data_IF_777434721024
#
_entry.id   IF_777434721024
#
_cell.length_a   1.000
_cell.length_b   1.000
_cell.length_c   1.000
_cell.angle_alpha   90.00
_cell.angle_beta   90.00
_cell.angle_gamma   90.00
#
_symmetry.space_group_name_H-M   'P 1'
#
loop_
_entity.id
_entity.type
_entity.pdbx_description
1 polymer ?
#
# COMPACT_ATOMS: atom_id res chain seq x y z
N UNK A 1 5.69 22.12 -15.11
CA UNK A 1 6.20 20.98 -14.85
C UNK A 1 7.58 20.71 -14.77
N UNK A 2 8.72 19.76 -14.84
CA UNK A 2 9.86 19.15 -14.62
C UNK A 2 10.23 17.86 -14.79
N UNK A 3 9.26 17.12 -15.41
CA UNK A 3 9.03 16.23 -15.70
C UNK A 3 7.87 15.46 -17.00
N UNK A 4 8.31 15.06 -17.73
CA UNK A 4 7.80 14.24 -18.98
C UNK A 4 6.60 13.39 -18.22
N UNK A 5 5.27 13.54 -18.89
CA UNK A 5 4.19 12.85 -18.30
C UNK A 5 4.14 11.90 -19.87
N UNK A 6 3.73 10.49 -19.31
CA UNK A 6 3.05 9.57 -20.45
C UNK A 6 1.65 9.71 -20.76
N UNK A 7 1.77 9.28 -21.91
CA UNK A 7 0.26 9.17 -22.80
C UNK A 7 -0.85 9.13 -21.85
N UNK A 8 -0.72 8.23 -20.84
CA UNK A 8 -2.09 8.02 -19.88
C UNK A 8 -1.97 8.80 -18.80
N UNK A 9 -1.04 9.56 -18.80
CA UNK A 9 -1.06 10.26 -17.26
C UNK A 9 -1.41 11.62 -17.91
N UNK A 10 -1.21 11.98 -19.21
CA UNK A 10 -2.04 13.81 -20.01
C UNK A 10 -3.26 13.14 -20.19
N UNK A 11 -3.92 11.92 -20.55
CA UNK A 11 -5.26 12.05 -20.41
C UNK A 11 -6.00 11.69 -19.01
N UNK A 12 -5.20 11.56 -17.94
CA UNK A 12 -5.96 11.85 -16.50
C UNK A 12 -5.83 12.92 -16.20
N UNK A 13 -4.85 13.69 -16.03
CA UNK A 13 -4.85 15.03 -16.17
C UNK A 13 -5.71 15.80 -16.47
N UNK A 14 -5.62 15.92 -18.22
CA UNK A 14 -6.89 16.26 -18.86
C UNK A 14 -8.60 15.88 -18.09
N UNK A 15 -8.63 15.02 -18.01
CA UNK A 15 -10.09 14.37 -17.26
C UNK A 15 -10.28 15.06 -15.63
N UNK A 16 -8.91 15.25 -15.08
CA UNK A 16 -9.15 15.69 -13.81
C UNK A 16 -9.08 17.00 -13.73
N UNK A 17 -8.80 17.70 -14.98
CA UNK A 17 -9.07 18.95 -14.91
C UNK A 17 -10.56 19.79 -16.20
N UNK A 18 -11.16 18.64 -16.33
CA UNK A 18 -12.29 18.65 -17.18
C UNK A 18 -13.31 18.55 -16.47
N UNK A 19 -13.33 17.60 -16.05
CA UNK A 19 -14.44 17.30 -14.79
C UNK A 19 -14.33 17.83 -13.13
N UNK A 20 -13.06 18.83 -12.95
CA UNK A 20 -12.94 19.24 -11.58
C UNK A 20 -13.15 18.75 -10.24
N UNK A 21 -13.72 17.93 -10.20
CA UNK A 21 -14.33 17.17 -9.03
C UNK A 21 -14.23 15.67 -9.39
N UNK A 22 -13.00 15.39 -8.97
CA UNK A 22 -12.71 13.40 -9.64
C UNK A 22 -12.52 12.95 -8.23
N UNK A 23 -12.96 11.59 -8.62
CA UNK A 23 -12.06 10.45 -7.74
C UNK A 23 -11.54 9.51 -9.04
N UNK A 24 -9.86 9.58 -8.49
CA UNK A 24 -8.85 8.97 -9.14
C UNK A 24 -8.62 7.28 -8.56
N UNK A 25 -8.80 6.75 -9.36
CA UNK A 25 -8.88 5.65 -8.58
C UNK A 25 -7.66 4.40 -9.69
N UNK A 26 -7.08 5.05 -10.25
CA UNK A 26 -5.74 4.30 -10.83
C UNK A 26 -4.91 3.41 -10.14
N UNK A 27 -4.48 2.50 -10.83
CA UNK A 27 -3.93 1.20 -9.67
C UNK A 27 -2.33 2.00 -9.01
N UNK A 28 -1.88 1.18 -8.10
CA UNK A 28 -0.51 1.91 -7.61
C UNK A 28 0.20 1.71 -8.48
N UNK A 29 1.24 2.56 -8.62
CA UNK A 29 2.49 2.72 -9.23
C UNK A 29 2.16 3.48 -10.92
N UNK A 30 1.33 3.74 -10.98
CA UNK A 30 0.76 5.12 -12.44
C UNK A 30 0.84 6.14 -12.22
N UNK A 31 1.11 6.56 -11.31
CA UNK A 31 1.85 7.74 -10.79
C UNK A 31 0.56 8.81 -10.33
N UNK A 32 -0.53 8.63 -9.80
CA UNK A 32 -1.44 8.96 -9.48
C UNK A 32 -1.04 10.29 -8.72
N UNK A 33 0.38 10.71 -7.96
CA UNK A 33 0.84 12.21 -7.70
C UNK A 33 1.47 12.69 -8.72
N UNK A 34 2.10 12.08 -9.28
CA UNK A 34 2.40 13.18 -10.98
C UNK A 34 1.17 13.73 -11.45
N UNK A 35 0.63 13.05 -11.77
CA UNK A 35 -0.72 13.76 -12.84
C UNK A 35 -1.66 14.66 -11.47
N UNK A 36 -1.54 14.33 -9.77
CA UNK A 36 -2.00 15.32 -9.74
C UNK A 36 -1.30 16.84 -9.29
N UNK A 37 0.17 16.76 -9.00
CA UNK A 37 1.39 17.89 -9.23
C UNK A 37 0.90 18.15 -10.95
N UNK A 38 1.14 17.68 -12.17
CA UNK A 38 0.58 18.00 -13.15
C UNK A 38 -0.70 18.60 -13.36
N UNK A 39 -1.60 18.26 -12.97
CA UNK A 39 -2.95 19.60 -12.77
C UNK A 39 -2.50 20.50 -12.16
N UNK A 40 -2.01 20.38 -10.69
CA UNK A 40 -1.85 21.72 -10.03
C UNK A 40 -0.87 22.97 -11.24
N UNK A 41 0.22 22.19 -11.49
CA UNK A 41 1.07 23.07 -12.26
C UNK A 41 0.14 23.96 -13.70
N UNK A 42 -0.83 22.95 -13.97
CA UNK A 42 -1.59 23.25 -15.78
C UNK A 42 -2.61 24.52 -14.57
N UNK A 43 -3.31 24.61 -13.58
CA UNK A 43 -3.97 25.50 -12.63
C UNK A 43 -2.76 26.92 -12.47
N UNK A 44 -1.41 26.57 -12.22
CA UNK A 44 -1.28 27.72 -11.63
C UNK A 44 -0.75 28.60 -13.10
N UNK A 45 -0.56 27.95 -14.31
CA UNK A 45 -0.30 29.10 -15.83
C UNK A 45 -2.11 29.17 -16.11
N UNK A 46 -3.01 28.92 -15.72
CA UNK A 46 -3.85 29.81 -15.70
C UNK A 46 -4.24 30.59 -15.17
N UNK A 47 -3.47 30.91 -13.61
CA UNK A 47 -3.74 32.28 -12.84
C UNK A 47 -3.89 31.72 -11.45
N UNK A 48 -4.26 30.00 -11.09
CA UNK A 48 -4.50 29.60 -9.51
C UNK A 48 -3.22 29.82 -9.11
N UNK A 49 -3.35 29.87 -8.00
CA UNK A 49 -2.44 30.45 -6.22
C UNK A 49 -2.18 29.43 -5.34
N UNK A 50 -3.16 28.97 -4.99
CA UNK A 50 -3.74 28.27 -3.88
C UNK A 50 -4.12 27.06 -3.93
N UNK A 51 -2.73 25.94 -3.23
CA UNK A 51 -3.22 24.55 -3.52
C UNK A 51 -3.07 23.70 -1.78
N UNK A 52 -3.92 23.10 -2.00
CA UNK A 52 -4.19 21.99 -0.33
C UNK A 52 -3.98 20.69 -0.92
N UNK A 53 -2.88 19.65 -0.48
CA UNK A 53 -2.56 18.59 -0.58
C UNK A 53 -2.51 17.63 0.97
N UNK A 54 -4.04 16.90 1.57
CA UNK A 54 -3.85 15.98 2.42
C UNK A 54 -4.02 14.78 1.81
N UNK A 55 -2.89 14.44 2.82
CA UNK A 55 -2.53 13.05 3.05
C UNK A 55 -2.02 12.38 4.14
N UNK A 56 -1.90 11.16 4.74
CA UNK A 56 -1.05 10.50 5.57
C UNK A 56 -0.05 10.99 6.04
N UNK A 57 0.19 10.70 7.14
CA UNK A 57 1.20 11.56 7.94
C UNK A 57 2.74 10.69 7.12
N UNK A 58 2.70 9.72 6.73
CA UNK A 58 3.79 8.76 6.59
C UNK A 58 4.17 9.27 5.29
N UNK A 59 3.38 9.48 4.51
CA UNK A 59 4.02 10.31 3.24
C UNK A 59 4.35 11.80 2.57
N UNK A 60 3.76 12.77 3.41
CA UNK A 60 3.75 13.69 3.68
C UNK A 60 4.95 14.84 3.07
N UNK A 61 6.47 14.24 4.20
CA UNK A 61 7.72 14.61 3.63
C UNK A 61 7.75 14.16 1.66
N UNK A 62 7.23 13.15 1.77
CA UNK A 62 7.86 12.41 0.35
C UNK A 62 6.77 13.21 -0.65
N UNK A 63 5.71 13.86 -0.31
CA UNK A 63 4.89 14.90 -1.16
C UNK A 63 5.72 16.15 -1.20
N UNK A 64 5.83 16.94 -0.18
CA UNK A 64 6.91 18.28 -0.29
C UNK A 64 7.91 17.64 -1.24
N UNK A 65 8.80 16.50 -1.07
CA UNK A 65 10.06 16.32 -2.01
C UNK A 65 9.53 16.18 -3.74
N UNK A 66 8.48 15.46 -4.12
CA UNK A 66 7.82 14.83 -5.14
C UNK A 66 7.73 16.61 -6.01
N UNK A 67 6.75 17.33 -4.83
CA UNK A 67 6.02 18.59 -6.02
C UNK A 67 7.77 19.55 -6.33
N UNK A 68 8.79 19.66 -5.19
CA UNK A 68 9.85 20.34 -5.59
C UNK A 68 10.82 20.02 -5.98
N UNK A 69 10.87 18.35 -6.89
CA UNK A 69 11.58 17.83 -7.87
C UNK A 69 10.67 17.60 -8.80
N UNK A 70 9.16 17.54 -9.07
CA UNK A 70 8.66 17.82 -10.46
C UNK A 70 8.18 19.22 -10.80
N UNK A 71 7.90 20.30 -10.17
CA UNK A 71 7.49 21.31 -10.11
C UNK A 71 8.56 22.70 -9.89
N UNK A 72 7.82 23.93 -9.83
CA UNK A 72 8.08 24.66 -9.25
C UNK A 72 7.26 25.53 -8.84
N UNK A 73 6.36 25.18 -8.14
CA UNK A 73 5.39 25.40 -6.70
C UNK A 73 5.63 25.65 -5.74
N UNK A 74 5.93 26.40 -5.16
CA UNK A 74 6.28 26.84 -3.97
C UNK A 74 5.41 25.77 -2.99
N UNK A 75 6.13 25.21 -1.77
CA UNK A 75 5.73 24.12 -1.01
C UNK A 75 5.83 24.88 0.43
N UNK A 76 4.56 24.77 1.28
CA UNK A 76 4.56 24.89 2.31
C UNK A 76 4.33 23.96 3.69
N UNK A 77 4.94 23.23 3.83
CA UNK A 77 4.66 22.20 4.93
C UNK A 77 3.80 22.58 6.43
N UNK A 78 2.49 22.11 6.69
CA UNK A 78 1.52 22.13 7.70
C UNK A 78 1.65 20.95 8.15
N UNK A 79 2.24 20.74 9.77
CA UNK A 79 2.23 20.27 10.00
C UNK A 79 3.35 20.56 11.70
N UNK A 80 2.70 19.80 12.78
CA UNK A 80 3.65 19.74 13.95
C UNK A 80 2.85 21.64 14.88
N UNK A 81 3.73 22.16 15.21
CA UNK A 81 4.00 23.33 16.02
C UNK A 81 3.93 24.50 15.84
N UNK A 82 4.25 24.06 13.98
CA UNK A 82 4.49 26.05 13.45
C UNK A 82 3.02 25.50 12.78
N UNK A 83 1.86 24.62 12.64
CA UNK A 83 0.62 24.43 11.83
C UNK A 83 0.10 25.57 11.13
N UNK A 84 -0.12 26.24 12.41
CA UNK A 84 -0.89 27.65 12.53
C UNK A 84 -0.22 28.82 11.88
N UNK A 85 0.92 28.81 12.21
CA UNK A 85 1.90 30.11 11.10
C UNK A 85 1.73 29.77 9.53
N UNK A 86 2.42 28.40 9.64
CA UNK A 86 2.70 27.93 8.15
C UNK A 86 1.03 28.23 7.42
N UNK A 87 0.10 28.04 8.09
CA UNK A 87 -1.42 28.29 7.44
C UNK A 87 -2.00 29.41 6.69
N UNK A 88 -1.43 30.41 7.79
CA UNK A 88 -0.76 31.96 7.35
C UNK A 88 -0.25 32.55 6.46
N UNK A 89 1.13 32.08 6.86
CA UNK A 89 2.00 31.96 5.34
C UNK A 89 1.13 31.80 4.16
N UNK A 90 0.83 30.58 4.38
CA UNK A 90 0.24 29.89 2.57
C UNK A 90 -0.62 30.71 2.46
N UNK A 91 -2.26 31.15 3.18
CA UNK A 91 -3.10 32.31 2.86
C UNK A 91 -2.64 33.47 2.27
N UNK A 92 -1.35 33.90 2.93
CA UNK A 92 -0.80 35.22 2.11
C UNK A 92 0.03 35.13 1.10
N UNK A 93 0.66 34.23 0.79
CA UNK A 93 1.50 33.91 -0.49
C UNK A 93 1.31 32.90 -1.12
N UNK A 94 0.09 32.28 -1.31
CA UNK A 94 -0.22 30.95 -1.81
C UNK A 94 0.96 29.92 -2.36
N UNK A 95 0.78 28.81 -3.01
CA UNK A 95 1.58 27.73 -3.31
C UNK A 95 0.95 26.59 -2.55
N UNK A 96 1.36 25.35 -2.66
CA UNK A 96 1.16 23.87 -2.13
C UNK A 96 1.20 23.93 -0.61
N UNK A 97 -0.25 23.66 0.04
CA UNK A 97 0.19 23.62 1.32
C UNK A 97 -0.06 21.84 1.47
N UNK A 98 0.83 21.52 1.90
CA UNK A 98 0.90 20.33 2.16
C UNK A 98 0.66 19.32 3.88
N UNK A 99 -0.30 18.65 3.79
CA UNK A 99 -0.65 18.12 5.55
C UNK A 99 -1.06 17.36 5.60
N UNK A 100 -1.65 16.35 6.84
CA UNK A 100 -1.87 15.64 6.92
C UNK A 100 -3.35 15.64 7.77
N UNK A 101 -3.94 14.18 7.95
CA UNK A 101 -5.77 14.68 8.31
C UNK A 101 -6.25 14.93 9.30
N UNK A 102 -4.78 14.71 10.14
CA UNK A 102 -5.13 15.06 11.53
C UNK A 102 -4.71 16.55 11.90
N UNK A 103 -4.23 17.45 11.05
CA UNK A 103 -3.52 18.57 10.80
C UNK A 103 -4.56 19.49 10.03
N UNK A 104 -5.50 18.80 8.96
CA UNK A 104 -6.74 19.58 8.72
C UNK A 104 -7.47 20.40 9.34
N UNK A 105 -7.98 20.55 10.15
CA UNK A 105 -8.34 21.07 11.62
C UNK A 105 -7.69 22.70 11.92
N UNK A 106 -6.34 22.50 11.40
CA UNK A 106 -5.84 24.04 11.34
C UNK A 106 -5.95 24.81 10.34
N UNK A 107 -6.90 24.39 9.75
CA UNK A 107 -7.36 25.19 8.10
C UNK A 107 -8.73 26.19 8.84
N UNK A 108 -8.90 27.17 9.16
CA UNK A 108 -10.07 27.76 9.66
C UNK A 108 -9.83 29.11 8.18
N UNK A 109 -11.15 29.27 7.77
CA UNK A 109 -11.11 30.00 6.81
C UNK A 109 -12.18 30.99 6.97
N UNK A 110 -12.33 32.51 6.64
CA UNK A 110 -13.77 33.24 6.28
C UNK A 110 -14.17 32.72 5.40
N UNK A 111 -15.26 33.16 5.23
CA UNK A 111 -16.65 32.31 4.86
C UNK A 111 -16.28 32.97 2.99
N UNK A 112 -15.86 33.78 2.96
CA UNK A 112 -15.44 33.92 1.57
C UNK A 112 -14.49 33.49 1.11
N UNK A 113 -13.14 32.63 1.75
CA UNK A 113 -12.16 32.38 1.47
C UNK A 113 -12.22 31.09 0.47
N UNK A 114 -11.51 31.32 -0.74
CA UNK A 114 -11.89 29.92 -1.55
C UNK A 114 -10.46 29.79 -2.17
N UNK A 115 -9.76 28.46 -2.34
CA UNK A 115 -8.77 28.29 -3.01
C UNK A 115 -9.20 27.32 -4.33
N UNK A 116 -8.20 26.95 -5.06
CA UNK A 116 -8.17 26.49 -6.60
C UNK A 116 -8.56 25.04 -6.54
N UNK A 117 -7.59 24.33 -5.66
CA UNK A 117 -7.46 22.90 -5.79
C UNK A 117 -7.37 21.96 -4.73
N UNK A 118 -8.02 21.44 -4.13
CA UNK A 118 -7.40 20.33 -3.27
C UNK A 118 -7.80 19.16 -3.46
N UNK A 119 -6.33 18.42 -2.93
CA UNK A 119 -5.75 17.50 -3.62
C UNK A 119 -6.18 16.33 -2.49
N UNK A 120 -7.06 14.73 -2.42
CA UNK A 120 -6.76 14.46 -1.04
C UNK A 120 -6.34 12.99 -1.57
N UNK A 121 -5.17 12.57 -1.14
CA UNK A 121 -4.65 11.46 -1.20
C UNK A 121 -5.12 10.13 -0.30
N UNK A 122 -5.02 8.87 -0.60
CA UNK A 122 -5.41 7.86 0.18
C UNK A 122 -7.03 8.19 0.99
N UNK A 123 -7.99 8.67 -0.44
CA UNK A 123 -8.96 8.74 0.30
C UNK A 123 -9.90 8.07 1.15
N UNK A 124 -9.58 6.55 1.17
CA UNK A 124 -10.56 5.91 1.45
C UNK A 124 -10.43 6.10 3.50
N UNK A 125 -9.27 6.66 3.95
CA UNK A 125 -8.94 7.55 5.45
C UNK A 125 -10.70 8.52 5.86
N UNK A 126 -11.32 9.09 4.81
CA UNK A 126 -12.33 9.94 4.81
C UNK A 126 -13.53 9.50 4.47
N UNK A 127 -13.68 7.71 4.62
CA UNK A 127 -14.59 7.01 3.78
C UNK A 127 -16.16 6.90 4.95
N UNK A 128 -15.53 6.90 6.25
CA UNK A 128 -16.36 7.21 7.46
C UNK A 128 -16.54 9.03 7.45
N UNK A 129 -18.22 8.91 7.52
CA UNK A 129 -18.59 10.42 7.51
C UNK A 129 -18.38 11.14 8.58
N UNK A 130 -18.58 9.98 9.77
CA UNK A 130 -18.54 10.94 11.16
C UNK A 130 -17.49 10.91 11.57
N UNK A 131 -16.26 10.72 11.13
CA UNK A 131 -14.99 10.96 11.57
C UNK A 131 -14.81 12.36 11.88
N UNK A 132 -14.30 12.76 12.79
CA UNK A 132 -13.67 14.63 12.67
C UNK A 132 -12.70 14.50 11.62
N UNK A 133 -11.58 13.80 10.91
CA UNK A 133 -10.87 14.11 9.47
C UNK A 133 -11.48 13.65 9.01
N UNK A 134 -12.95 13.00 8.23
CA UNK A 134 -13.93 13.54 7.45
C UNK A 134 -14.44 14.84 7.18
N UNK A 135 -15.01 15.13 8.72
CA UNK A 135 -15.78 16.04 8.90
C UNK A 135 -15.01 17.29 8.22
N UNK A 136 -13.68 17.76 8.89
CA UNK A 136 -12.41 18.21 8.73
C UNK A 136 -12.53 18.46 6.99
N UNK A 137 -12.24 17.33 6.13
CA UNK A 137 -11.35 17.60 4.97
C UNK A 137 -13.41 18.34 4.00
N UNK A 138 -14.43 17.53 4.72
CA UNK A 138 -15.37 17.77 4.35
C UNK A 138 -15.62 19.81 3.95
N UNK A 139 -15.47 19.84 5.13
CA UNK A 139 -15.17 21.53 5.08
C UNK A 139 -14.08 22.16 4.43
N UNK A 140 -12.72 21.50 3.83
CA UNK A 140 -12.29 22.00 3.18
C UNK A 140 -12.64 22.06 1.41
N UNK A 141 -13.75 21.02 1.21
CA UNK A 141 -14.06 20.74 0.00
C UNK A 141 -15.14 21.76 -0.56
N UNK A 142 -15.84 22.32 0.64
CA UNK A 142 -17.00 23.56 0.28
C UNK A 142 -15.88 24.95 -0.04
N UNK A 143 -14.47 24.67 0.28
CA UNK A 143 -13.75 25.52 0.04
C UNK A 143 -12.94 25.70 -1.48
N UNK A 144 -12.93 25.01 -1.92
CA UNK A 144 -12.33 24.17 -2.95
C UNK A 144 -13.05 24.36 -4.33
N UNK A 145 -12.75 25.25 -5.45
CA UNK A 145 -13.32 24.87 -6.78
C UNK A 145 -13.03 23.75 -7.91
N UNK A 146 -11.91 23.34 -7.21
CA UNK A 146 -11.35 21.63 -7.99
C UNK A 146 -11.51 20.77 -6.75
N UNK A 147 -11.90 19.51 -6.56
CA UNK A 147 -11.02 18.54 -5.99
C UNK A 147 -10.92 17.38 -6.54
N UNK A 148 -9.90 16.92 -5.65
CA UNK A 148 -9.03 15.19 -6.60
C UNK A 148 -8.76 14.54 -5.31
N UNK A 149 -9.63 13.77 -5.30
CA UNK A 149 -9.50 12.21 -4.55
C UNK A 149 -8.75 11.19 -4.80
N UNK A 150 -8.05 10.90 -4.65
CA UNK A 150 -6.86 9.81 -4.81
C UNK A 150 -7.25 8.27 -4.24
N UNK A 151 -7.43 7.46 -4.92
CA UNK A 151 -6.88 6.02 -3.80
C UNK A 151 -6.35 4.70 -4.94
N UNK A 152 -5.61 3.98 -3.99
CA UNK A 152 -4.70 3.09 -4.95
C UNK A 152 -5.70 1.84 -4.82
N UNK A 153 -6.67 2.02 -3.65
CA UNK A 153 -7.44 0.89 -3.34
C UNK A 153 -8.73 0.62 -4.26
N UNK A 154 -9.02 -0.19 -4.66
CA UNK A 154 -10.42 -0.23 -5.84
C UNK A 154 -11.75 -0.16 -4.65
N UNK A 155 -11.85 0.73 -4.86
CA UNK A 155 -13.25 1.77 -4.24
C UNK A 155 -14.44 0.86 -4.82
N UNK A 156 -14.40 0.06 -5.94
CA UNK A 156 -15.26 -1.12 -6.39
C UNK A 156 -15.63 -2.18 -5.42
N UNK A 157 -15.01 -2.24 -4.89
CA UNK A 157 -15.14 -3.25 -3.64
C UNK A 157 -15.82 -2.91 -2.13
N UNK A 158 -16.22 -1.84 -2.08
CA UNK A 158 -17.33 -1.37 -1.42
C UNK A 158 -17.77 -0.01 -1.96
N UNK A 159 -19.18 -0.57 -2.63
CA UNK A 159 -19.95 0.62 -3.18
C UNK A 159 -20.16 1.75 -2.57
N UNK A 160 -20.78 1.41 -1.13
CA UNK A 160 -21.42 2.46 -0.34
C UNK A 160 -19.86 3.01 0.17
N UNK A 161 -18.92 2.72 0.17
CA UNK A 161 -17.71 3.58 0.51
C UNK A 161 -17.23 4.73 -0.82
N UNK A 162 -17.95 3.80 -1.60
CA UNK A 162 -17.29 4.41 -3.32
C UNK A 162 -18.33 5.90 -3.42
N UNK A 163 -19.82 5.39 -3.21
CA UNK A 163 -20.56 6.38 -3.01
C UNK A 163 -20.82 7.54 -1.81
N UNK A 164 -20.35 7.17 -0.61
CA UNK A 164 -19.98 7.90 0.04
C UNK A 164 -19.19 9.31 -0.05
N UNK A 165 -17.84 8.83 -0.32
CA UNK A 165 -16.83 9.46 -1.13
C UNK A 165 -17.64 10.47 -2.80
N UNK A 166 -17.91 9.94 -3.04
CA UNK A 166 -18.81 10.10 -4.58
C UNK A 166 -19.74 11.57 -4.26
N UNK A 167 -20.37 11.51 -2.93
CA UNK A 167 -21.60 12.16 -2.69
C UNK A 167 -21.07 13.50 -2.33
N UNK A 168 -19.74 13.64 -1.68
CA UNK A 168 -18.67 14.94 -1.25
C UNK A 168 -18.21 15.56 -2.89
N UNK A 169 -17.83 14.87 -3.60
CA UNK A 169 -17.62 15.20 -5.01
C UNK A 169 -18.37 15.53 -5.73
N UNK A 170 -19.57 15.03 -6.10
CA UNK A 170 -20.53 15.07 -6.86
C UNK A 170 -22.38 14.62 -6.54
N UNK A 171 -22.98 15.10 -6.08
CA UNK A 171 -24.22 14.86 -5.03
C UNK A 171 -25.10 13.28 -6.07
N UNK A 172 -25.16 14.12 -7.29
CA UNK A 172 -26.17 14.02 -8.37
C UNK A 172 -25.53 12.43 -8.60
N UNK A 173 -24.16 12.42 -9.17
CA UNK A 173 -23.72 11.06 -9.54
C UNK A 173 -23.45 10.21 -8.50
N UNK A 174 -23.28 10.76 -7.02
CA UNK A 174 -23.70 9.78 -6.36
C UNK A 174 -25.01 9.17 -5.99
N UNK A 175 -25.89 10.13 -6.06
CA UNK A 175 -27.41 9.16 -6.43
C UNK A 175 -27.78 8.79 -7.17
N UNK A 176 -27.62 8.85 -8.93
CA UNK A 176 -27.47 8.10 -9.61
C UNK A 176 -27.26 6.86 -9.63
N UNK A 177 -25.79 6.84 -9.21
CA UNK A 177 -25.06 5.30 -8.98
C UNK A 177 -25.74 4.97 -7.55
N UNK A 178 -26.20 5.35 -6.50
CA UNK A 178 -26.84 4.77 -5.63
C UNK A 178 -28.11 3.62 -6.14
N UNK A 179 -28.39 4.08 -7.10
CA UNK A 179 -29.54 2.98 -7.83
C UNK A 179 -29.31 1.81 -8.37
N UNK A 180 -28.29 2.03 -8.67
CA UNK A 180 -27.81 0.72 -9.39
C UNK A 180 -26.33 -0.03 -8.66
N UNK A 181 -26.33 0.32 -7.35
CA UNK A 181 -25.04 -0.34 -6.09
C UNK A 181 -25.49 -1.97 -6.08
N UNK A 182 -27.08 -2.53 -6.54
CA UNK A 182 -27.06 -3.72 -6.22
C UNK A 182 -26.55 -4.74 -7.41
N UNK A 183 -26.43 -3.81 -8.58
CA UNK A 183 -25.20 -4.30 -9.90
C UNK A 183 -23.99 -4.04 -10.16
N UNK A 184 -23.53 -3.63 -9.56
CA UNK A 184 -22.10 -2.42 -9.19
C UNK A 184 -21.31 -3.14 -10.37
N UNK A 185 -21.77 -4.56 -10.91
CA UNK A 185 -20.78 -4.89 -11.89
C UNK A 185 -21.08 -4.83 -13.49
N UNK A 186 -22.68 -4.20 -13.50
CA UNK A 186 -23.19 -4.05 -14.87
C UNK A 186 -22.48 -2.53 -15.79
N UNK A 187 -22.44 -2.50 -16.47
CA UNK A 187 -22.37 -0.96 -17.20
C UNK A 187 -23.14 -0.11 -17.11
N UNK A 188 -24.08 -0.27 -16.58
CA UNK A 188 -25.03 0.65 -16.77
C UNK A 188 -24.62 1.53 -14.89
N UNK A 189 -23.61 0.69 -13.96
CA UNK A 189 -23.46 1.37 -12.88
C UNK A 189 -22.05 2.22 -13.57
N UNK A 190 -21.49 1.76 -14.25
CA UNK A 190 -20.24 2.33 -14.62
C UNK A 190 -20.31 3.41 -15.45
N UNK A 191 -21.24 3.55 -16.01
CA UNK A 191 -21.93 5.00 -17.01
C UNK A 191 -22.22 6.18 -16.13
N UNK A 192 -22.72 5.29 -15.11
CA UNK A 192 -23.25 6.14 -13.77
C UNK A 192 -22.38 6.93 -12.95
N UNK A 193 -21.14 6.36 -13.19
CA UNK A 193 -19.49 6.99 -12.12
C UNK A 193 -18.83 7.33 -13.28
N UNK A 194 -18.96 7.56 -14.32
CA UNK A 194 -17.99 7.72 -15.37
C UNK A 194 -17.61 9.12 -15.28
N UNK A 195 -19.23 10.48 -14.87
CA UNK A 195 -18.34 11.80 -14.64
C UNK A 195 -17.03 11.98 -13.27
N UNK A 196 -17.21 11.27 -12.79
CA UNK A 196 -16.69 11.26 -11.50
C UNK A 196 -15.39 10.16 -10.98
N UNK A 197 -15.55 8.94 -11.72
CA UNK A 197 -14.38 8.11 -11.57
C UNK A 197 -14.06 7.87 -12.30
N UNK A 198 -12.29 7.89 -12.04
CA UNK A 198 -11.47 7.42 -13.39
C UNK A 198 -10.49 6.72 -12.82
N UNK A 199 -10.48 5.26 -13.05
CA UNK A 199 -9.52 4.12 -13.03
C UNK A 199 -8.89 3.27 -14.42
N UNK A 200 -8.13 3.02 -13.82
CA UNK A 200 -7.17 2.72 -15.43
C UNK A 200 -6.13 1.29 -14.45
N UNK A 201 -6.06 0.58 -15.36
CA UNK A 201 -5.26 -0.62 -14.64
C UNK A 201 -3.60 -0.84 -14.94
N UNK A 202 -2.42 -1.51 -14.35
CA UNK A 202 -1.45 -1.16 -14.43
C UNK A 202 -1.35 -2.03 -16.23
N UNK A 203 -1.70 -2.95 -16.05
CA UNK A 203 -2.23 -4.10 -17.85
C UNK A 203 -2.11 -3.67 -18.81
N UNK A 204 -3.50 -2.28 -18.72
CA UNK A 204 -3.53 -1.71 -19.67
C UNK A 204 -3.08 -0.54 -20.22
N UNK A 205 -1.69 -0.31 -19.45
CA UNK A 205 -1.84 1.04 -19.72
C UNK A 205 0.11 0.93 -19.91
N UNK A 206 0.41 -0.02 -19.28
CA UNK A 206 2.20 -0.08 -18.97
C UNK A 206 2.74 -1.15 -19.98
N UNK A 207 2.48 -1.30 -21.40
CA UNK A 207 3.59 -2.18 -21.78
C UNK A 207 4.97 -2.13 -21.65
N UNK A 208 5.47 -1.18 -21.02
CA UNK A 208 7.13 -0.84 -20.97
C UNK A 208 7.22 -1.09 -20.11
N UNK A 209 6.77 -1.87 -18.65
CA UNK A 209 7.33 -2.17 -17.44
C UNK A 209 7.77 -3.41 -17.74
N UNK A 210 9.18 -3.61 -16.79
CA UNK A 210 9.97 -5.26 -16.74
C UNK A 210 8.55 -6.04 -16.53
N UNK A 211 9.00 -7.44 -16.40
CA UNK A 211 8.28 -8.02 -16.16
C UNK A 211 8.24 -8.34 -14.50
N UNK A 212 7.18 -8.37 -13.59
CA UNK A 212 7.23 -9.02 -12.39
C UNK A 212 7.09 -10.45 -12.16
N UNK A 213 7.75 -11.24 -11.71
CA UNK A 213 8.10 -12.61 -11.65
C UNK A 213 7.74 -12.75 -10.06
N UNK A 214 6.90 -13.62 -9.84
CA UNK A 214 6.44 -13.77 -8.14
C UNK A 214 6.73 -15.95 -8.08
N UNK A 215 7.24 -15.90 -6.62
CA UNK A 215 7.40 -17.45 -6.90
C UNK A 215 7.52 -17.43 -5.23
N UNK A 216 6.47 -18.84 -4.86
CA UNK A 216 6.51 -18.97 -3.63
C UNK A 216 7.69 -20.07 -3.36
N UNK A 217 8.00 -19.91 -2.26
CA UNK A 217 9.15 -20.81 -1.72
C UNK A 217 8.95 -21.59 -0.49
N UNK A 218 8.45 -22.72 -1.04
CA UNK A 218 7.96 -23.37 0.03
C UNK A 218 9.18 -23.89 0.71
N UNK A 219 9.27 -24.09 1.99
CA UNK A 219 10.29 -24.59 2.62
C UNK A 219 9.79 -26.12 3.48
N UNK A 220 10.50 -27.15 3.92
CA UNK A 220 10.24 -28.22 4.92
C UNK A 220 10.97 -27.57 6.09
N UNK A 221 10.28 -27.69 6.88
CA UNK A 221 10.64 -27.74 8.29
C UNK A 221 11.77 -29.15 9.30
N UNK A 222 13.14 -28.12 9.82
CA UNK A 222 14.18 -29.12 10.43
C UNK A 222 13.38 -30.17 11.36
N UNK A 223 13.25 -31.02 11.79
CA UNK A 223 12.85 -31.69 13.09
C UNK A 223 12.54 -30.67 14.44
N UNK A 224 13.65 -30.12 14.77
CA UNK A 224 13.63 -29.11 16.17
C UNK A 224 12.93 -27.89 15.65
N UNK A 225 12.81 -27.20 14.59
CA UNK A 225 11.69 -26.41 14.46
C UNK A 225 10.27 -26.73 13.83
N UNK A 226 10.11 -28.02 13.72
CA UNK A 226 8.80 -28.91 14.24
C UNK A 226 8.20 -28.98 15.19
N UNK A 227 8.95 -29.71 16.46
CA UNK A 227 9.17 -29.65 17.66
C UNK A 227 8.50 -27.75 17.86
N UNK A 228 9.28 -27.22 18.54
CA UNK A 228 8.76 -25.50 18.34
C UNK A 228 7.64 -25.50 17.58
N UNK A 229 7.48 -25.29 16.65
CA UNK A 229 5.86 -24.97 15.44
C UNK A 229 4.51 -25.60 16.29
N UNK A 230 4.69 -27.15 17.00
CA UNK A 230 3.69 -27.65 17.36
C UNK A 230 3.60 -27.31 19.01
N UNK A 231 4.53 -26.88 19.25
CA UNK A 231 4.37 -26.18 20.71
C UNK A 231 3.14 -25.04 20.81
N UNK A 232 3.94 -24.24 19.41
CA UNK A 232 3.55 -22.68 19.43
C UNK A 232 1.70 -23.07 19.17
N UNK A 233 1.63 -24.08 18.73
CA UNK A 233 -0.36 -24.18 18.45
C UNK A 233 -0.67 -24.11 19.51
N UNK A 234 -0.47 -24.62 20.71
CA UNK A 234 -0.95 -24.65 22.07
C UNK A 234 -0.98 -23.63 22.58
N UNK A 235 -0.44 -22.80 22.46
CA UNK A 235 0.08 -21.36 23.32
C UNK A 235 -1.32 -20.20 23.21
N UNK A 236 -1.97 -20.07 22.32
CA UNK A 236 -2.70 -19.05 21.76
C UNK A 236 -1.89 -18.07 21.51
N UNK A 237 -1.25 -18.30 21.21
CA UNK A 237 -0.22 -16.76 20.64
C UNK A 237 -0.32 -16.77 19.25
N UNK A 238 -1.33 -16.40 18.06
CA UNK A 238 -1.42 -16.32 17.24
C UNK A 238 -0.55 -15.58 16.56
N UNK A 239 0.45 -14.38 17.02
CA UNK A 239 1.46 -13.99 16.11
C UNK A 239 2.80 -14.78 16.37
N UNK A 240 2.43 -15.75 17.27
CA UNK A 240 4.07 -16.63 17.25
C UNK A 240 3.43 -18.15 16.10
N UNK A 241 2.05 -18.87 15.93
CA UNK A 241 2.15 -19.02 14.99
C UNK A 241 2.02 -18.99 13.65
N UNK A 242 1.72 -17.27 13.50
CA UNK A 242 2.32 -17.03 11.94
C UNK A 242 4.01 -16.74 11.68
N UNK A 243 4.57 -17.08 12.81
CA UNK A 243 6.15 -17.01 12.31
C UNK A 243 6.61 -18.19 12.01
N UNK A 244 5.88 -19.57 12.35
CA UNK A 244 6.40 -20.72 11.52
C UNK A 244 7.96 -20.73 12.51
N UNK A 245 8.59 -20.87 11.39
CA UNK A 245 9.87 -20.67 11.14
C UNK A 245 10.99 -19.67 11.74
N UNK A 246 10.70 -18.39 11.56
CA UNK A 246 10.90 -17.58 12.74
C UNK A 246 11.22 -17.51 14.13
N UNK A 247 10.32 -18.66 14.92
CA UNK A 247 10.83 -18.69 16.05
C UNK A 247 12.12 -19.68 16.48
N UNK A 248 12.43 -19.52 15.66
CA UNK A 248 13.85 -20.70 16.14
C UNK A 248 14.53 -19.66 16.96
N UNK A 249 15.46 -20.24 17.80
CA UNK A 249 16.18 -19.83 18.96
C UNK A 249 17.39 -19.39 17.76
N UNK A 250 17.78 -20.45 17.05
CA UNK A 250 18.54 -20.31 16.57
C UNK A 250 18.56 -20.65 14.55
N UNK A 251 18.70 -18.95 14.11
CA UNK A 251 18.22 -19.03 12.82
C UNK A 251 19.30 -19.60 11.76
N UNK A 252 20.17 -20.21 12.29
CA UNK A 252 21.18 -21.48 11.08
C UNK A 252 20.09 -22.51 10.93
N UNK A 253 19.20 -23.15 12.40
CA UNK A 253 18.61 -23.65 11.85
C UNK A 253 17.25 -23.71 11.46
N UNK A 254 16.64 -22.41 11.04
CA UNK A 254 15.47 -22.08 10.65
C UNK A 254 15.49 -22.10 9.21
N UNK A 255 14.36 -22.80 8.34
CA UNK A 255 14.58 -22.93 7.04
C UNK A 255 14.24 -22.21 6.33
N UNK A 256 13.20 -20.68 6.92
CA UNK A 256 13.60 -19.85 5.80
C UNK A 256 14.45 -18.41 5.96
N UNK A 257 14.82 -19.17 7.05
CA UNK A 257 16.33 -18.31 7.55
C UNK A 257 17.36 -18.86 6.48
N UNK A 258 17.47 -20.32 6.30
CA UNK A 258 18.53 -20.68 5.35
C UNK A 258 18.41 -19.94 3.91
N UNK A 259 16.86 -20.39 3.64
CA UNK A 259 16.19 -20.31 2.41
C UNK A 259 15.96 -18.72 2.04
N UNK A 260 16.32 -18.05 2.68
CA UNK A 260 16.57 -16.52 3.00
C UNK A 260 17.93 -15.75 2.10
N UNK A 261 18.76 -16.53 3.22
CA UNK A 261 20.33 -16.53 2.52
C UNK A 261 20.52 -16.94 1.07
N UNK A 262 20.21 -17.70 0.49
CA UNK A 262 20.24 -18.29 -0.66
C UNK A 262 19.95 -17.42 -1.31
N UNK A 263 18.29 -16.85 -1.51
CA UNK A 263 17.84 -15.63 -2.46
C UNK A 263 19.14 -14.30 -2.22
N UNK A 264 19.25 -14.24 -1.18
CA UNK A 264 20.22 -13.23 -0.90
C UNK A 264 21.33 -13.18 -1.71
N UNK A 265 22.46 -14.24 -1.51
CA UNK A 265 23.05 -14.48 -2.02
C UNK A 265 23.21 -14.65 -3.45
N UNK A 266 22.26 -15.49 -4.37
CA UNK A 266 21.89 -14.99 -5.91
C UNK A 266 21.54 -13.34 -6.16
N UNK A 267 20.65 -12.68 -5.34
CA UNK A 267 20.61 -11.38 -6.10
C UNK A 267 21.79 -10.54 -5.88
N UNK A 268 22.90 -10.88 -4.71
CA UNK A 268 23.97 -10.39 -4.95
C UNK A 268 24.76 -10.24 -5.77
N UNK A 269 24.80 -11.91 -5.79
CA UNK A 269 25.62 -12.22 -7.63
C UNK A 269 24.91 -11.67 -9.10
N UNK A 270 23.54 -11.54 -9.33
CA UNK A 270 22.99 -10.57 -10.13
C UNK A 270 22.91 -9.20 -10.31
N UNK A 271 23.77 -8.80 -8.72
CA UNK A 271 23.93 -7.17 -8.76
C UNK A 271 22.63 -6.40 -8.57
N UNK A 272 21.60 -6.95 -7.55
CA UNK A 272 20.25 -6.48 -7.30
C UNK A 272 20.62 -5.78 -6.02
N UNK A 273 19.24 -4.87 -5.84
CA UNK A 273 19.02 -4.91 -4.31
C UNK A 273 17.65 -5.38 -3.72
N UNK A 274 17.65 -5.77 -2.09
CA UNK A 274 16.90 -6.31 -2.10
C UNK A 274 16.07 -5.23 -0.88
N UNK A 275 14.41 -5.62 -1.14
CA UNK A 275 13.79 -5.13 0.10
C UNK A 275 13.35 -6.42 0.68
N UNK A 276 13.36 -6.89 2.08
CA UNK A 276 12.84 -7.92 3.01
C UNK A 276 11.78 -7.19 3.60
N UNK A 277 10.44 -7.65 3.57
CA UNK A 277 9.30 -7.50 4.61
C UNK A 277 8.80 -8.46 5.30
N UNK A 278 8.78 -7.87 6.58
CA UNK A 278 7.37 -8.91 7.35
C UNK A 278 7.13 -7.81 8.24
N UNK A 279 6.33 -8.57 8.81
CA UNK A 279 4.30 -7.95 9.66
C UNK A 279 5.09 -7.74 11.03
N UNK A 280 6.12 -8.56 11.53
CA UNK A 280 6.70 -8.93 12.77
C UNK A 280 8.24 -8.40 13.33
N UNK A 281 7.98 -7.48 14.01
CA UNK A 281 9.22 -6.27 14.11
C UNK A 281 10.24 -7.32 14.63
N UNK A 282 10.21 -8.62 15.03
CA UNK A 282 11.16 -9.66 15.72
C UNK A 282 12.13 -10.43 14.36
N UNK A 283 11.39 -10.60 13.29
CA UNK A 283 11.91 -10.83 12.16
C UNK A 283 12.44 -9.86 11.59
N UNK A 284 12.46 -9.24 11.55
CA UNK A 284 12.88 -7.94 10.94
C UNK A 284 13.78 -7.43 11.62
N UNK A 285 14.17 -8.06 12.97
CA UNK A 285 15.65 -7.64 13.96
C UNK A 285 16.30 -9.55 13.50
N UNK A 286 15.85 -10.15 13.31
CA UNK A 286 16.43 -11.40 12.79
C UNK A 286 17.11 -10.92 11.48
N UNK A 287 16.19 -10.80 10.62
CA UNK A 287 17.20 -10.14 9.24
C UNK A 287 18.16 -9.16 9.58
N UNK A 288 18.53 -8.29 10.19
CA UNK A 288 19.21 -7.48 10.25
C UNK A 288 20.25 -7.83 11.10
N UNK A 289 20.06 -8.78 11.99
CA UNK A 289 21.34 -9.94 12.89
C UNK A 289 21.83 -10.91 11.55
N UNK A 290 21.40 -11.50 10.87
CA UNK A 290 21.82 -12.39 10.02
C UNK A 290 22.55 -11.64 8.38
N UNK A 291 22.03 -10.27 8.49
CA UNK A 291 22.59 -10.28 6.88
C UNK A 291 24.05 -8.89 7.73
N UNK A 292 24.08 -8.41 8.93
CA UNK A 292 24.59 -7.34 9.43
C UNK A 292 24.98 -6.12 8.57
N UNK A 293 26.09 -5.58 8.20
CA UNK A 293 26.36 -4.98 7.57
C UNK A 293 25.72 -4.25 6.23
N UNK A 294 25.55 -5.70 5.50
CA UNK A 294 25.11 -5.57 4.36
C UNK A 294 23.49 -4.99 4.49
N UNK A 295 22.51 -4.70 5.68
CA UNK A 295 21.34 -4.15 5.96
C UNK A 295 21.66 -2.30 6.20
N UNK A 296 20.86 -1.81 5.60
CA UNK A 296 20.58 -0.80 6.03
C UNK A 296 19.78 -0.31 7.42
N UNK A 297 19.43 0.42 7.51
CA UNK A 297 18.61 0.33 9.05
C UNK A 297 17.18 0.41 8.59
N UNK A 298 16.67 -1.10 9.44
CA UNK A 298 15.25 -1.41 9.67
C UNK A 298 13.92 -0.05 9.15
N UNK A 299 13.16 -0.08 8.47
CA UNK A 299 12.07 0.59 8.94
C UNK A 299 10.87 0.25 9.49
N UNK A 300 10.31 1.03 10.55
CA UNK A 300 9.26 0.41 11.12
C UNK A 300 8.19 1.62 11.41
N UNK A 301 7.08 1.35 12.23
CA UNK A 301 6.77 2.32 12.61
C UNK A 301 7.10 3.69 13.88
N UNK A 302 7.85 3.49 14.52
CA UNK A 302 8.39 4.00 15.27
C UNK A 302 9.88 5.20 14.62
N UNK A 303 9.92 4.73 12.90
CA UNK A 303 10.48 5.49 12.63
C UNK A 303 9.69 7.02 11.95
N UNK A 304 10.54 8.10 12.27
CA UNK A 304 9.68 9.19 11.65
C UNK A 304 9.95 9.29 10.26
N UNK A 305 8.90 9.98 8.89
CA UNK A 305 8.90 10.22 8.42
C UNK A 305 10.32 10.90 7.44
N UNK A 306 10.29 11.75 7.93
CA UNK A 306 11.53 12.32 7.37
C UNK A 306 12.91 11.25 7.07
N UNK A 307 13.23 9.95 8.59
CA UNK A 307 14.28 9.56 9.10
C UNK A 307 14.49 8.28 7.96
N UNK A 308 12.83 8.25 7.75
CA UNK A 308 12.71 6.53 6.38
C UNK A 308 13.27 7.28 5.04
N UNK A 309 13.09 8.42 5.00
CA UNK A 309 13.04 9.11 3.66
C UNK A 309 14.79 9.02 4.15
N UNK A 310 15.69 9.42 4.54
CA UNK A 310 17.28 9.24 4.71
C UNK A 310 17.67 8.02 4.80
N UNK A 311 16.55 6.86 5.16
CA UNK A 311 17.18 5.45 5.00
C UNK A 311 17.08 4.93 3.90
N UNK A 312 16.17 5.51 3.10
CA UNK A 312 15.97 5.67 1.42
C UNK A 312 17.32 5.36 0.75
N UNK A 313 17.11 6.97 0.96
CA UNK A 313 18.41 7.80 0.10
C UNK A 313 19.48 6.98 0.40
N UNK A 314 20.21 6.46 1.39
CA UNK A 314 20.87 5.91 2.16
C UNK A 314 21.09 4.54 1.08
N UNK A 315 20.26 3.91 1.25
CA UNK A 315 19.82 2.13 0.33
C UNK A 315 19.73 2.52 -1.45
N UNK A 316 19.73 3.33 -1.38
CA UNK A 316 19.41 4.27 -2.86
C UNK A 316 20.72 4.52 -3.53
N UNK A 317 21.85 4.92 -2.48
CA UNK A 317 23.51 4.94 -2.76
C UNK A 317 24.06 3.56 -2.64
N UNK A 318 23.62 2.68 -2.16
CA UNK A 318 24.55 1.34 -1.51
C UNK A 318 24.56 0.72 -2.49
N UNK A 319 25.89 0.23 -2.18
CA UNK A 319 26.54 -0.81 -3.41
C UNK A 319 24.90 -1.96 -3.49
N UNK A 320 25.44 -2.63 -5.20
CA UNK A 320 24.25 -3.92 -4.93
C UNK A 320 24.40 -5.26 -4.10
N UNK A 321 23.57 -6.17 -3.58
CA UNK A 321 23.42 -6.75 -2.58
C UNK A 321 23.38 -6.21 -1.25
N UNK A 322 22.91 -4.79 -1.25
CA UNK A 322 22.67 -3.82 0.23
C UNK A 322 20.84 -4.44 0.25
N UNK A 323 20.69 -4.82 1.37
CA UNK A 323 19.42 -5.29 1.69
C UNK A 323 18.40 -4.33 2.93
N UNK A 324 17.23 -3.58 2.68
CA UNK A 324 16.48 -2.88 3.14
C UNK A 324 15.28 -3.67 4.01
N UNK A 325 15.76 -4.26 5.57
CA UNK A 325 14.60 -4.87 5.72
C UNK A 325 13.40 -3.36 6.41
N UNK A 326 11.92 -4.39 6.24
CA UNK A 326 11.20 -3.12 6.20
C UNK A 326 9.85 -3.98 7.13
N UNK A 327 9.38 -3.63 7.69
CA UNK A 327 7.53 -4.16 8.65
C UNK A 327 6.91 -3.63 6.92
N UNK A 328 5.73 -4.27 7.12
CA UNK A 328 5.20 -4.27 5.76
C UNK A 328 4.13 -3.44 5.83
N UNK A 329 3.29 -3.11 6.83
CA UNK A 329 2.74 -2.03 7.24
C UNK A 329 3.77 -0.63 7.48
N UNK A 330 4.57 -0.41 7.32
CA UNK A 330 5.17 0.97 7.91
C UNK A 330 5.79 1.20 6.01
N UNK A 331 6.39 0.13 5.59
CA UNK A 331 7.12 0.29 4.71
C UNK A 331 5.87 0.07 2.84
N UNK A 332 5.08 -0.83 3.47
CA UNK A 332 3.93 -1.04 2.56
C UNK A 332 3.42 0.66 1.73
N UNK A 333 3.79 2.04 3.23
CA UNK A 333 2.95 3.24 2.79
C UNK A 333 4.00 4.54 2.44
N UNK A 334 3.61 5.12 1.23
CA UNK A 334 4.10 6.14 0.78
C UNK A 334 5.49 6.27 0.20
N UNK A 335 6.09 5.14 0.27
CA UNK A 335 7.88 4.97 -0.18
C UNK A 335 7.79 4.43 -1.12
N UNK A 336 9.57 5.29 -1.64
CA UNK A 336 9.60 4.92 -3.29
C UNK A 336 10.97 4.11 -3.24
N UNK A 337 10.79 2.82 -3.65
CA UNK A 337 12.01 1.91 -3.53
C UNK A 337 12.32 1.59 -5.07
N UNK A 338 12.76 2.23 -6.11
CA UNK A 338 12.98 1.51 -7.43
C UNK A 338 14.15 1.02 -7.56
N UNK A 339 15.24 1.49 -6.17
CA UNK A 339 16.16 0.76 -6.52
C UNK A 339 16.56 -0.94 -6.22
N UNK A 340 15.24 -1.20 -5.72
CA UNK A 340 15.56 -2.40 -5.49
C UNK A 340 14.88 -3.35 -6.62
N UNK A 341 15.06 -4.25 -6.66
CA UNK A 341 14.33 -5.74 -7.72
C UNK A 341 14.06 -7.10 -7.70
N UNK A 342 14.39 -7.03 -6.15
CA UNK A 342 14.01 -8.43 -5.46
C UNK A 342 12.99 -7.85 -4.09
N UNK A 343 12.45 -8.05 -3.94
CA UNK A 343 11.24 -8.54 -2.73
C UNK A 343 10.98 -9.49 -1.98
N UNK A 344 11.10 -9.61 -0.80
CA UNK A 344 11.34 -11.08 -0.15
C UNK A 344 10.24 -10.82 0.57
N UNK A 345 8.65 -11.83 0.86
CA UNK A 345 8.03 -11.54 1.98
C UNK A 345 8.19 -12.82 2.74
N UNK A 346 8.65 -12.73 4.18
CA UNK A 346 9.20 -13.59 5.41
C UNK A 346 7.64 -14.42 5.55
N UNK A 347 6.82 -14.12 5.63
CA UNK A 347 5.64 -14.90 5.55
C UNK A 347 3.82 -14.23 5.64
N UNK A 348 3.20 -14.98 4.82
CA UNK A 348 1.91 -14.62 4.14
C UNK A 348 1.44 -13.32 4.90
N UNK A 349 0.58 -12.43 4.30
CA UNK A 349 -0.23 -11.63 4.85
C UNK A 349 -1.67 -12.01 4.53
N UNK A 350 -2.74 -11.91 5.92
CA UNK A 350 -4.31 -11.69 5.68
C UNK A 350 -4.90 -11.01 4.62
N UNK A 351 -4.04 -10.23 4.33
CA UNK A 351 -4.83 -9.27 2.98
C UNK A 351 -3.86 -9.05 1.99
N UNK A 352 -4.20 -9.88 0.70
CA UNK A 352 -3.52 -9.71 -0.39
C UNK A 352 -2.89 -8.44 -0.86
N UNK A 353 -3.94 -6.87 -0.21
CA UNK A 353 -3.79 -5.85 -0.61
C UNK A 353 -2.64 -5.00 0.08
N UNK A 354 -2.02 -5.79 0.98
CA UNK A 354 -0.68 -5.03 1.83
C UNK A 354 0.82 -5.47 0.99
N UNK A 355 0.32 -7.26 0.67
CA UNK A 355 1.24 -7.50 -0.10
C UNK A 355 1.55 -6.56 -1.57
N UNK A 356 0.62 -6.20 -2.29
CA UNK A 356 0.59 -5.59 -3.79
C UNK A 356 0.70 -4.13 -3.18
N UNK A 357 0.32 -3.87 -2.37
CA UNK A 357 1.15 -2.39 -2.13
C UNK A 357 2.69 -1.97 -1.66
N UNK A 358 3.28 -3.15 -1.09
CA UNK A 358 4.81 -3.50 -0.69
C UNK A 358 5.30 -3.55 -1.78
N UNK A 359 4.94 -4.53 -3.13
CA UNK A 359 5.85 -4.82 -4.13
C UNK A 359 5.53 -3.32 -5.11
N UNK A 360 4.02 -2.80 -5.01
CA UNK A 360 4.11 -1.84 -5.83
C UNK A 360 5.67 -0.87 -5.33
N UNK A 361 6.35 -0.83 -4.35
CA UNK A 361 7.27 0.19 -4.33
C UNK A 361 8.55 0.33 -5.07
N UNK A 362 8.54 -1.45 -5.28
CA UNK A 362 9.94 -1.47 -6.21
C UNK A 362 9.29 -1.65 -7.56
N UNK A 363 7.99 -2.52 -7.61
CA UNK A 363 7.31 -2.38 -8.81
C UNK A 363 6.81 -1.58 -9.60
N UNK A 364 7.43 0.22 -10.00
CA UNK A 364 6.53 1.05 -10.22
C UNK A 364 7.15 1.70 -11.48
N UNK A 365 7.14 2.81 -11.88
CA UNK A 365 7.14 3.41 -12.81
C UNK A 365 8.78 3.97 -12.73
N UNK A 366 9.73 3.62 -14.14
CA UNK A 366 11.52 4.46 -13.80
C UNK A 366 12.01 2.65 -13.11
N UNK A 367 11.54 1.49 -12.84
CA UNK A 367 12.54 0.39 -12.94
C UNK A 367 12.59 -0.33 -13.96
N UNK A 368 13.80 -0.27 -13.88
CA UNK A 368 14.34 -0.78 -15.39
C UNK A 368 14.69 -1.90 -15.03
N UNK A 369 14.57 -3.18 -14.06
CA UNK A 369 14.99 -4.40 -14.25
C UNK A 369 13.57 -5.34 -13.83
N UNK A 370 13.67 -6.49 -14.08
CA UNK A 370 12.67 -7.61 -13.77
C UNK A 370 12.68 -7.27 -12.21
N UNK A 371 11.28 -7.30 -11.45
CA UNK A 371 11.20 -7.28 -10.33
C UNK A 371 10.84 -9.04 -10.03
N UNK A 372 11.85 -9.74 -8.98
CA UNK A 372 11.52 -10.84 -8.38
C UNK A 372 10.97 -10.77 -7.07
N UNK A 373 9.93 -11.25 -6.91
CA UNK A 373 9.15 -11.73 -5.72
C UNK A 373 9.00 -13.29 -5.35
N UNK A 374 9.00 -13.06 -3.80
CA UNK A 374 9.70 -14.30 -3.14
C UNK A 374 8.94 -14.02 -1.80
N UNK A 375 7.95 -15.37 -1.78
CA UNK A 375 6.98 -15.76 -0.47
C UNK A 375 7.75 -16.96 0.24
N UNK A 376 8.27 -16.54 1.21
CA UNK A 376 8.67 -17.62 1.91
C UNK A 376 7.92 -18.34 2.75
N UNK A 377 7.42 -19.73 2.72
CA UNK A 377 6.47 -20.25 3.00
C UNK A 377 6.91 -21.69 3.64
N UNK A 378 6.20 -22.47 4.38
CA UNK A 378 6.26 -23.48 5.22
C UNK A 378 5.43 -24.46 4.81
N UNK A 379 6.18 -25.77 4.25
CA UNK A 379 4.85 -26.89 3.74
C UNK A 379 4.22 -27.40 4.98
N UNK A 380 3.25 -28.07 5.09
CA UNK A 380 2.56 -28.91 6.17
C UNK A 380 2.48 -27.78 7.79
N UNK A 381 2.11 -26.64 7.39
CA UNK A 381 1.90 -25.54 8.39
C UNK A 381 1.13 -24.81 8.41
N UNK A 382 0.54 -23.89 9.09
CA UNK A 382 -0.79 -22.59 8.80
C UNK A 382 -0.20 -21.95 7.71
N UNK A 383 0.91 -21.74 7.20
CA UNK A 383 1.26 -20.92 5.62
C UNK A 383 0.57 -21.58 4.91
N UNK A 384 0.38 -23.14 4.53
CA UNK A 384 -0.08 -23.68 3.63
C UNK A 384 -1.61 -24.15 3.59
N UNK A 385 -2.24 -23.85 4.76
CA UNK A 385 -3.66 -23.42 4.75
C UNK A 385 -4.23 -22.02 4.96
N UNK A 386 -3.68 -21.21 5.09
CA UNK A 386 -3.42 -19.82 4.72
C UNK A 386 -3.53 -19.22 3.33
N UNK A 387 -2.38 -20.13 2.80
CA UNK A 387 -2.14 -19.86 1.32
C UNK A 387 -3.82 -20.62 0.42
N UNK A 388 -4.21 -21.65 0.75
CA UNK A 388 -5.10 -22.15 0.29
C UNK A 388 -6.30 -21.42 0.46
N UNK A 389 -6.73 -20.63 1.47
CA UNK A 389 -7.76 -19.97 2.08
C UNK A 389 -7.83 -18.75 0.56
N UNK A 390 -6.55 -18.68 0.85
CA UNK A 390 -6.41 -17.02 0.03
C UNK A 390 -6.72 -17.27 -1.38
N UNK A 391 -6.21 -18.14 -1.98
CA UNK A 391 -6.21 -18.40 -3.48
C UNK A 391 -7.41 -19.08 -3.77
N UNK A 392 -8.55 -19.75 -2.71
CA UNK A 392 -10.35 -20.01 -2.99
C UNK A 392 -10.61 -18.72 -3.15
N UNK A 393 -10.38 -17.97 -2.01
CA UNK A 393 -11.13 -16.47 -2.21
C UNK A 393 -10.45 -15.74 -3.23
N UNK A 394 -9.51 -15.80 -3.79
CA UNK A 394 -9.48 -15.11 -4.85
C UNK A 394 -10.17 -15.82 -6.46
N UNK A 395 -9.88 -16.86 -6.29
CA UNK A 395 -10.63 -18.21 -7.23
C UNK A 395 -12.07 -17.98 -7.45
N UNK A 396 -12.39 -17.76 -6.06
CA UNK A 396 -14.29 -17.28 -6.01
C UNK A 396 -14.24 -15.83 -6.31
N UNK A 397 -13.81 -14.98 -5.98
CA UNK A 397 -13.85 -14.28 -6.28
C UNK A 397 -13.69 -13.82 -8.12
N UNK A 398 -12.43 -14.35 -8.86
CA UNK A 398 -11.93 -14.49 -9.89
C UNK A 398 -13.12 -14.90 -10.89
N UNK A 399 -13.83 -16.17 -10.47
CA UNK A 399 -15.17 -17.01 -11.27
C UNK A 399 -16.58 -15.87 -11.30
N UNK A 400 -16.52 -14.89 -9.91
CA UNK A 400 -17.65 -14.08 -9.64
C UNK A 400 -17.64 -12.75 -10.62
N UNK A 401 -16.31 -12.44 -10.60
CA UNK A 401 -15.34 -11.21 -10.89
C UNK A 401 -14.87 -10.95 -12.19
N UNK A 402 -15.67 -11.58 -13.45
CA UNK A 402 -15.07 -11.47 -14.67
C UNK A 402 -14.91 -9.61 -14.53
N UNK A 403 -15.64 -8.77 -14.11
CA UNK A 403 -15.95 -7.27 -14.52
C UNK A 403 -15.70 -6.52 -12.99
N UNK A 404 -15.47 -7.48 -11.89
CA UNK A 404 -15.23 -6.42 -10.48
C UNK A 404 -14.29 -6.49 -9.74
N UNK A 405 -13.04 -6.13 -9.56
CA UNK A 405 -12.19 -5.37 -8.82
C UNK A 405 -12.83 -5.66 -7.09
N UNK A 406 -13.83 -5.43 -6.89
CA UNK A 406 -14.71 -5.69 -5.60
C UNK A 406 -14.18 -6.55 -4.20
N UNK A 407 -14.06 -7.93 -4.74
CA UNK A 407 -13.45 -8.58 -3.61
C UNK A 407 -12.30 -8.64 -3.21
N UNK A 408 -11.00 -8.34 -4.19
CA UNK A 408 -9.89 -8.69 -3.60
C UNK A 408 -9.50 -7.75 -2.27
N UNK A 409 -10.41 -6.98 -1.79
CA UNK A 409 -10.67 -6.79 -0.15
C UNK A 409 -11.16 -7.56 0.49
N UNK A 410 -12.29 -8.24 0.05
CA UNK A 410 -13.15 -8.90 1.17
C UNK A 410 -12.24 -10.67 1.26
N UNK A 411 -10.77 -10.36 0.57
CA UNK A 411 -10.43 -11.48 0.48
C UNK A 411 -9.74 -11.40 1.94
N UNK A 412 -9.62 -10.94 3.31
CA UNK A 412 -9.61 -10.46 4.91
C UNK A 412 -9.75 -11.99 5.40
N UNK A 413 -8.50 -12.39 6.33
CA UNK A 413 -8.20 -13.56 7.36
C UNK A 413 -9.19 -12.76 8.17
N UNK A 414 -9.90 -13.33 9.03
CA UNK A 414 -10.11 -12.39 10.48
C UNK A 414 -9.39 -13.22 11.37
N UNK A 415 -9.59 -12.74 12.38
CA UNK A 415 -8.38 -13.16 13.79
C UNK A 415 -9.41 -14.37 14.16
N UNK A 416 -10.95 -14.54 13.92
CA UNK A 416 -11.99 -15.95 13.95
C UNK A 416 -11.20 -17.03 13.18
N UNK A 417 -11.51 -16.51 11.53
CA UNK A 417 -10.81 -17.35 10.67
C UNK A 417 -9.63 -18.31 10.62
N UNK A 418 -8.58 -17.22 11.37
CA UNK A 418 -7.06 -17.77 11.24
C UNK A 418 -7.19 -18.88 13.00
N UNK A 419 -8.17 -18.25 13.83
CA UNK A 419 -8.73 -19.51 15.31
C UNK A 419 -9.03 -20.63 14.39
N UNK A 420 -10.03 -20.64 13.59
CA UNK A 420 -10.22 -22.05 12.93
C UNK A 420 -9.00 -23.19 12.20
N UNK A 421 -8.64 -22.44 11.72
CA UNK A 421 -7.25 -22.78 10.86
C UNK A 421 -6.23 -23.70 11.62
N UNK A 422 -6.07 -23.00 12.76
CA UNK A 422 -5.18 -23.03 13.92
C UNK A 422 -5.34 -24.87 14.60
N UNK A 423 -6.67 -24.74 14.88
CA UNK A 423 -7.73 -25.72 15.31
C UNK A 423 -7.74 -26.87 14.47
N UNK A 424 -8.08 -26.80 13.02
CA UNK A 424 -7.48 -27.60 11.69
C UNK A 424 -6.56 -28.23 12.17
N UNK A 425 -5.51 -27.73 12.23
CA UNK A 425 -3.92 -27.86 12.14
C UNK A 425 -3.74 -28.56 13.15
N UNK A 426 -3.99 -28.65 14.29
CA UNK A 426 -4.25 -29.13 15.94
C UNK A 426 -4.45 -30.40 15.53
N UNK A 427 -5.92 -30.35 14.99
CA UNK A 427 -6.35 -32.06 14.25
C UNK A 427 -5.62 -32.44 13.59
N UNK A 428 -4.93 -32.13 12.94
CA UNK A 428 -4.75 -32.51 11.60
C UNK A 428 -3.19 -33.49 12.19
N UNK A 429 -2.16 -32.77 13.19
CA UNK A 429 -1.17 -32.92 14.02
C UNK A 429 -1.55 -34.22 14.75
N UNK A 430 -2.52 -34.19 15.33
CA UNK A 430 -3.19 -34.95 16.85
C UNK A 430 -3.27 -36.39 15.84
N UNK A 431 -3.88 -36.35 14.90
CA UNK A 431 -4.41 -37.81 13.94
C UNK A 431 -3.05 -38.37 12.91
N UNK A 432 -2.20 -37.33 12.83
CA UNK A 432 -0.76 -37.87 12.51
C UNK A 432 -0.18 -38.51 13.68
N UNK A 433 0.11 -38.03 14.82
CA UNK A 433 0.71 -38.76 15.75
C UNK A 433 -0.13 -39.87 16.23
N UNK A 434 -1.09 -40.47 16.55
CA UNK A 434 -2.59 -41.33 16.31
C UNK A 434 -1.85 -42.63 15.42
N UNK A 435 -1.49 -41.58 14.16
CA UNK A 435 -1.25 -42.95 13.00
C UNK A 435 0.11 -43.62 13.08
N UNK A 436 1.27 -42.78 13.76
CA UNK A 436 2.12 -43.32 13.53
C UNK A 436 2.62 -43.85 15.10
N UNK A 437 1.91 -44.00 15.89
CA UNK A 437 1.58 -44.66 17.28
C UNK A 437 0.98 -45.92 17.20
N UNK A 438 0.38 -46.03 15.46
CA UNK A 438 -0.69 -47.36 15.66
C UNK A 438 0.45 -48.64 15.49
N UNK A 439 0.54 -49.85 16.14
CA UNK A 439 1.65 -50.18 15.89
C UNK A 439 1.46 -51.48 14.43
N UNK A 440 1.99 -51.67 13.59
CA UNK A 440 2.03 -52.51 12.05
C UNK A 440 1.83 -54.14 12.64
N UNK A 441 0.33 -54.38 12.12
CA UNK A 441 -0.33 -55.45 12.37
C UNK A 441 0.16 -56.24 11.10
#
# INVERSE_FOLDING_TARGET
LRCTLRRYQEWGVKYILHQEKVLLGDEMGLGKTVQAIASMVSLKNTGATHFIVVCPASVLTNWCREIKKMSFLPVVEVHGSSKSRSVRFWRDNGGVAVTTYETTAAFSFEDEFKFDMLVVDEAHYIKNPEAQRSMNVRKLCTKADRILFMTGTALENNVDEMISLMSVLQPKVAYSASRFAAISSAPQFRNAIAPVYYRRRREDVLTELPELIESEEWCTLLPSERAVYEETLYTNNYAAVRRVSWNAEDLSKSCKAIRLKEIVEDAAEDKRKIIVFSFFLDTIQHVKELFGDKCVQPINGSVSPSHRQEIIDEFEKAPAGTILPAQIQSGGTGLNIQSASVVIICEPQFKPSIENQAISRAYRMGQTRNVLVYRLLCENTVDERLMDILKSKQAAFDAFADESTAAAESVEIDSKSFGNIIKEEIDRINKEHQASEAPEQ
#
